data_IF_424940043421
#
_entry.id   IF_424940043421
#
_cell.length_a   1.000
_cell.length_b   1.000
_cell.length_c   1.000
_cell.angle_alpha   90.00
_cell.angle_beta   90.00
_cell.angle_gamma   90.00
#
_symmetry.space_group_name_H-M   'P 1'
#
loop_
_entity.id
_entity.type
_entity.pdbx_description
1 polymer ?
#
# COMPACT_ATOMS: atom_id res chain seq x y z
N UNK A 1 -24.99 -22.31 29.19
CA UNK A 1 -24.27 -21.29 28.07
C UNK A 1 -24.37 -21.44 26.74
N UNK A 2 -24.95 -20.74 25.89
CA UNK A 2 -25.25 -21.16 24.65
C UNK A 2 -23.93 -21.81 23.58
N UNK A 3 -24.10 -23.12 23.25
CA UNK A 3 -23.38 -23.31 22.64
C UNK A 3 -23.97 -24.17 21.01
N UNK A 4 -22.60 -24.26 20.20
CA UNK A 4 -23.25 -24.22 19.11
C UNK A 4 -22.73 -25.62 18.13
N UNK A 5 -23.16 -26.46 18.04
CA UNK A 5 -22.87 -27.60 17.16
C UNK A 5 -22.52 -26.98 15.59
N UNK A 6 -21.16 -27.19 15.27
CA UNK A 6 -21.05 -26.95 13.67
C UNK A 6 -20.10 -28.61 13.20
N UNK A 7 -20.71 -28.45 11.44
CA UNK A 7 -20.56 -29.74 11.05
C UNK A 7 -18.90 -28.88 10.00
N UNK A 8 -17.99 -29.07 10.05
CA UNK A 8 -17.10 -28.79 9.64
C UNK A 8 -16.47 -29.67 8.29
N UNK A 9 -16.60 -29.45 6.82
CA UNK A 9 -15.90 -30.04 5.63
C UNK A 9 -15.03 -29.18 5.21
N UNK A 10 -13.69 -29.63 4.96
CA UNK A 10 -12.18 -29.45 4.70
C UNK A 10 -12.03 -29.90 3.33
N UNK A 11 -10.98 -28.72 2.41
CA UNK A 11 -11.49 -29.55 1.13
C UNK A 11 -10.30 -30.68 0.92
N UNK A 12 -9.62 -31.36 2.09
CA UNK A 12 -8.66 -32.78 2.12
C UNK A 12 -9.70 -33.38 2.42
N UNK A 13 -11.03 -33.56 2.59
CA UNK A 13 -12.10 -34.68 2.34
C UNK A 13 -12.18 -35.07 3.95
N UNK A 14 -11.45 -34.31 5.20
CA UNK A 14 -11.69 -34.24 6.89
C UNK A 14 -12.84 -33.92 6.75
N UNK A 15 -13.90 -34.22 7.79
CA UNK A 15 -15.52 -34.09 8.14
C UNK A 15 -15.38 -34.36 10.05
N UNK A 16 -15.16 -32.77 10.66
CA UNK A 16 -15.57 -32.83 11.74
C UNK A 16 -16.50 -32.42 12.49
N UNK A 17 -17.20 -33.18 13.50
CA UNK A 17 -18.86 -32.62 14.09
C UNK A 17 -18.02 -31.91 15.43
N UNK A 18 -18.68 -30.82 15.97
CA UNK A 18 -17.73 -30.20 16.85
C UNK A 18 -18.37 -29.07 17.51
N UNK A 19 -18.90 -29.12 19.28
CA UNK A 19 -19.49 -28.25 20.07
C UNK A 19 -18.75 -27.10 19.82
N UNK A 20 -19.14 -25.53 20.13
CA UNK A 20 -18.09 -24.57 20.31
C UNK A 20 -19.21 -23.47 21.13
N UNK A 21 -18.72 -22.63 22.10
CA UNK A 21 -19.07 -22.02 23.42
C UNK A 21 -19.24 -20.25 22.26
N UNK A 22 -19.94 -19.82 22.68
CA UNK A 22 -20.52 -18.64 21.88
C UNK A 22 -19.82 -17.53 23.09
N UNK A 23 -19.60 -16.22 22.10
CA UNK A 23 -19.42 -15.91 20.97
C UNK A 23 -18.32 -16.84 20.35
N UNK A 24 -18.04 -17.20 19.24
CA UNK A 24 -17.03 -17.87 18.63
C UNK A 24 -16.48 -17.01 17.51
N UNK A 25 -15.29 -17.00 17.94
CA UNK A 25 -14.15 -16.15 16.79
C UNK A 25 -13.83 -17.35 15.32
N UNK A 26 -13.78 -16.62 14.55
CA UNK A 26 -13.31 -17.59 13.40
C UNK A 26 -12.22 -17.28 13.02
N UNK A 27 -10.67 -18.10 12.63
CA UNK A 27 -9.75 -17.07 12.38
C UNK A 27 -8.74 -18.20 11.87
N UNK A 28 -7.67 -17.75 10.83
CA UNK A 28 -6.02 -18.38 10.89
C UNK A 28 -5.25 -18.32 12.34
N UNK A 29 -5.72 -17.28 13.25
CA UNK A 29 -5.20 -17.30 14.31
C UNK A 29 -5.82 -16.96 15.39
N UNK A 30 -7.36 -17.53 15.75
CA UNK A 30 -8.11 -17.22 16.14
C UNK A 30 -8.32 -18.28 17.80
N UNK A 31 -8.88 -18.05 18.78
CA UNK A 31 -9.15 -19.24 20.05
C UNK A 31 -10.08 -19.78 20.16
N UNK A 32 -11.08 -19.43 19.18
CA UNK A 32 -11.98 -19.97 18.72
C UNK A 32 -11.90 -21.09 17.52
N UNK A 33 -12.45 -21.23 16.83
CA UNK A 33 -12.32 -21.83 15.32
C UNK A 33 -10.82 -21.48 14.76
N UNK A 34 -10.02 -22.23 14.52
CA UNK A 34 -8.79 -22.30 13.89
C UNK A 34 -9.00 -22.64 12.64
N UNK A 35 -8.93 -21.85 11.48
CA UNK A 35 -8.72 -22.37 10.08
C UNK A 35 -7.44 -22.54 9.24
N UNK A 36 -6.83 -22.80 9.11
CA UNK A 36 -5.25 -22.76 9.05
C UNK A 36 -5.02 -22.77 7.65
N UNK A 37 -5.64 -21.70 6.83
CA UNK A 37 -5.61 -21.36 5.56
C UNK A 37 -5.18 -19.93 5.22
N UNK A 38 -4.09 -19.89 4.50
CA UNK A 38 -3.88 -18.00 3.67
C UNK A 38 -5.43 -16.95 3.53
N UNK A 39 -6.23 -18.22 2.78
CA UNK A 39 -7.60 -17.17 2.35
C UNK A 39 -8.29 -17.11 3.54
N UNK A 40 -8.06 -17.09 4.99
CA UNK A 40 -8.94 -17.06 6.38
C UNK A 40 -7.53 -15.69 6.65
N UNK A 41 -8.52 -14.90 6.96
CA UNK A 41 -7.49 -13.92 7.97
C UNK A 41 -7.36 -14.01 8.92
N UNK A 42 -6.57 -13.43 9.41
CA UNK A 42 -6.09 -14.33 11.20
C UNK A 42 -7.16 -14.05 12.12
N UNK A 43 -8.41 -13.18 11.93
CA UNK A 43 -9.57 -13.02 12.89
C UNK A 43 -10.58 -12.67 11.56
N UNK A 44 -11.21 -13.66 10.63
CA UNK A 44 -12.02 -13.71 9.78
C UNK A 44 -13.24 -13.65 9.79
N UNK A 45 -14.19 -14.20 10.62
CA UNK A 45 -15.29 -14.02 11.17
C UNK A 45 -15.92 -14.54 12.75
N UNK A 46 -16.84 -13.95 12.98
CA UNK A 46 -17.26 -14.02 14.00
C UNK A 46 -18.87 -14.35 14.33
N UNK A 47 -19.01 -15.99 15.02
CA UNK A 47 -20.92 -16.27 15.01
C UNK A 47 -21.27 -15.68 16.52
N UNK A 48 -22.11 -14.30 17.01
CA UNK A 48 -22.81 -14.18 18.09
C UNK A 48 -24.21 -14.39 18.46
N UNK A 49 -24.35 -15.12 19.50
CA UNK A 49 -25.83 -14.86 19.59
C UNK A 49 -26.31 -13.25 20.47
N UNK A 50 -26.95 -12.84 20.24
CA UNK A 50 -27.94 -11.73 20.53
C UNK A 50 -29.43 -11.81 20.62
N UNK A 51 -30.27 -11.67 21.55
CA UNK A 51 -31.60 -11.33 21.56
C UNK A 51 -32.08 -12.57 21.74
N UNK A 52 -31.32 -14.45 21.42
CA UNK A 52 -31.86 -15.27 21.29
C UNK A 52 -31.83 -15.95 19.95
N UNK A 53 -31.30 -14.95 18.75
CA UNK A 53 -30.90 -15.16 17.41
C UNK A 53 -29.48 -15.17 17.21
N UNK A 54 -28.82 -15.91 16.20
CA UNK A 54 -27.48 -16.37 15.97
C UNK A 54 -26.99 -14.94 14.75
N UNK A 55 -26.03 -14.44 15.09
CA UNK A 55 -25.39 -13.69 13.76
C UNK A 55 -24.09 -14.02 13.60
N UNK A 56 -23.68 -13.78 12.05
CA UNK A 56 -22.63 -14.50 11.64
C UNK A 56 -21.68 -12.53 10.84
N UNK A 57 -20.93 -12.33 11.43
CA UNK A 57 -19.98 -10.90 10.80
C UNK A 57 -18.61 -11.42 10.20
N UNK A 58 -18.57 -11.06 9.48
CA UNK A 58 -17.63 -11.26 7.89
C UNK A 58 -16.68 -10.31 9.10
N UNK A 59 -15.02 -10.40 9.23
CA UNK A 59 -14.65 -9.15 10.13
C UNK A 59 -13.76 -8.59 9.14
N UNK A 60 -13.90 -8.22 7.93
CA UNK A 60 -13.39 -7.05 6.84
C UNK A 60 -12.39 -8.36 5.97
N UNK A 61 -12.40 -9.94 5.85
CA UNK A 61 -11.94 -10.76 5.20
C UNK A 61 -11.05 -10.64 3.93
N UNK A 62 -10.17 -11.07 3.59
CA UNK A 62 -9.64 -10.59 2.11
C UNK A 62 -10.80 -11.38 1.01
N UNK A 63 -10.77 -12.96 1.38
CA UNK A 63 -11.15 -13.81 0.63
C UNK A 63 -13.19 -13.71 0.98
N UNK A 64 -13.38 -13.44 1.83
CA UNK A 64 -14.93 -12.45 2.53
C UNK A 64 -15.61 -14.02 3.25
N UNK A 65 -16.27 -13.90 3.69
CA UNK A 65 -16.90 -14.73 4.40
C UNK A 65 -18.74 -15.08 3.00
N UNK A 66 -18.68 -16.38 3.01
CA UNK A 66 -20.02 -16.99 2.20
C UNK A 66 -21.06 -17.16 2.73
N UNK A 67 -22.23 -17.31 2.83
CA UNK A 67 -23.34 -17.52 3.63
C UNK A 67 -24.51 -17.82 2.60
N UNK A 68 -24.85 -18.87 2.62
CA UNK A 68 -25.67 -19.82 1.15
C UNK A 68 -25.22 -19.75 -0.20
N UNK A 69 -24.02 -19.73 -0.48
CA UNK A 69 -23.63 -19.27 -1.61
C UNK A 69 -23.43 -17.65 -2.46
N UNK A 70 -23.55 -16.93 -1.22
CA UNK A 70 -23.83 -15.44 -0.88
C UNK A 70 -22.73 -14.65 -0.16
N UNK A 71 -21.88 -14.07 -1.04
CA UNK A 71 -21.14 -13.29 -0.27
C UNK A 71 -21.81 -11.73 1.05
N UNK A 72 -21.54 -12.25 2.78
CA UNK A 72 -21.48 -11.11 2.99
C UNK A 72 -20.42 -10.55 3.72
N UNK A 73 -21.30 -8.94 3.85
CA UNK A 73 -20.67 -7.87 4.24
C UNK A 73 -20.80 -6.61 5.29
N UNK A 74 -21.88 -7.24 6.00
CA UNK A 74 -22.58 -7.15 7.01
C UNK A 74 -22.96 -7.97 8.66
N UNK A 75 -23.37 -7.85 9.41
CA UNK A 75 -24.17 -8.64 10.15
C UNK A 75 -25.16 -9.64 9.65
N UNK A 76 -25.15 -10.68 9.52
CA UNK A 76 -26.17 -11.67 9.31
C UNK A 76 -26.72 -12.36 9.86
N UNK A 77 -28.49 -12.62 9.80
CA UNK A 77 -28.58 -13.53 10.85
C UNK A 77 -28.55 -15.34 10.22
N UNK A 78 -28.22 -16.30 11.15
CA UNK A 78 -27.86 -17.08 10.86
C UNK A 78 -29.34 -18.31 11.43
N UNK A 79 -29.06 -19.19 10.40
CA UNK A 79 -30.38 -20.04 10.61
C UNK A 79 -29.66 -21.72 11.10
N UNK A 80 -30.53 -22.69 11.21
CA UNK A 80 -29.98 -24.18 11.34
C UNK A 80 -30.09 -24.46 9.46
N UNK A 81 -29.01 -25.34 9.79
CA UNK A 81 -28.46 -25.54 8.29
C UNK A 81 -28.12 -24.99 7.38
N UNK A 82 -27.97 -23.23 7.64
CA UNK A 82 -27.20 -22.29 7.11
C UNK A 82 -25.83 -23.13 6.94
N UNK A 83 -25.00 -23.28 5.50
CA UNK A 83 -23.67 -23.28 4.85
C UNK A 83 -22.72 -22.21 5.24
N UNK A 84 -21.72 -21.68 5.78
CA UNK A 84 -21.31 -21.16 6.02
C UNK A 84 -19.60 -20.92 5.05
N UNK A 85 -19.04 -20.88 4.06
CA UNK A 85 -17.90 -21.29 3.59
C UNK A 85 -16.82 -20.11 3.87
N UNK A 86 -15.61 -20.29 4.75
CA UNK A 86 -14.61 -19.59 4.86
C UNK A 86 -13.51 -20.30 4.51
N UNK A 87 -12.78 -19.73 4.02
CA UNK A 87 -11.65 -20.45 2.69
C UNK A 87 -11.94 -21.64 2.51
N UNK A 88 -11.01 -22.69 2.52
CA UNK A 88 -11.24 -24.46 1.99
C UNK A 88 -11.99 -24.88 3.19
N UNK A 89 -12.68 -24.31 3.78
CA UNK A 89 -13.78 -24.84 5.28
C UNK A 89 -15.14 -24.76 4.59
N UNK A 90 -16.22 -25.57 4.35
CA UNK A 90 -17.53 -25.61 4.36
C UNK A 90 -18.18 -26.11 6.11
N UNK A 91 -18.80 -24.96 6.40
CA UNK A 91 -19.65 -25.16 8.13
C UNK A 91 -20.80 -25.23 7.52
N UNK A 92 -21.19 -25.79 8.71
CA UNK A 92 -22.91 -26.44 8.41
C UNK A 92 -23.34 -26.08 10.02
N UNK A 93 -24.27 -25.70 10.51
CA UNK A 93 -24.53 -25.45 11.78
C UNK A 93 -25.90 -26.02 11.96
N UNK A 94 -24.87 -27.19 13.23
CA UNK A 94 -26.27 -28.54 12.84
C UNK A 94 -27.25 -28.49 14.49
N UNK A 95 -26.68 -27.93 15.28
CA UNK A 95 -27.49 -27.95 16.69
C UNK A 95 -27.32 -26.73 17.60
N UNK A 96 -28.23 -26.20 18.19
CA UNK A 96 -28.29 -24.69 18.35
C UNK A 96 -28.26 -25.22 20.36
N UNK A 97 -27.83 -25.33 21.33
CA UNK A 97 -28.05 -25.51 22.65
C UNK A 97 -28.02 -24.31 23.31
N UNK A 98 -29.29 -23.83 23.60
CA UNK A 98 -29.78 -22.92 24.15
C UNK A 98 -30.39 -23.13 25.17
N UNK A 99 -29.61 -23.08 26.84
CA UNK A 99 -30.33 -23.55 27.92
C UNK A 99 -31.50 -23.17 28.19
N UNK A 100 -32.75 -22.97 27.65
CA UNK A 100 -33.91 -22.22 28.10
C UNK A 100 -34.85 -23.73 27.39
N UNK A 101 -35.83 -24.39 28.33
CA UNK A 101 -36.75 -25.41 28.11
C UNK A 101 -37.80 -24.63 26.34
N UNK A 102 -38.49 -25.52 25.89
CA UNK A 102 -39.55 -24.89 24.65
C UNK A 102 -40.99 -24.64 25.39
N UNK A 103 -40.64 -22.95 25.43
CA UNK A 103 -41.83 -22.21 25.86
C UNK A 103 -42.60 -21.57 25.01
N UNK A 104 -43.59 -21.57 24.16
CA UNK A 104 -44.65 -20.70 23.51
C UNK A 104 -44.50 -20.09 22.04
N UNK A 105 -45.35 -20.60 21.63
CA UNK A 105 -46.15 -20.13 20.15
C UNK A 105 -46.98 -18.73 20.69
N UNK A 106 -47.21 -17.55 20.04
CA UNK A 106 -48.04 -16.78 20.07
C UNK A 106 -48.12 -15.97 18.48
N UNK A 107 -49.43 -16.31 17.93
CA UNK A 107 -49.65 -15.44 16.91
C UNK A 107 -49.59 -14.04 17.44
N UNK A 108 -49.91 -13.34 16.54
CA UNK A 108 -50.99 -11.90 16.00
C UNK A 108 -50.54 -11.66 14.96
N UNK A 109 -51.40 -11.25 13.96
CA UNK A 109 -51.57 -10.61 12.66
C UNK A 109 -52.02 -9.30 13.48
N UNK A 110 -52.13 -8.05 12.76
CA UNK A 110 -52.81 -7.01 11.80
C UNK A 110 -51.92 -5.94 11.26
N UNK A 111 -52.49 -4.95 10.37
CA UNK A 111 -51.76 -3.89 9.65
C UNK A 111 -52.68 -3.27 9.48
N UNK A 112 -52.87 -2.05 9.29
CA UNK A 112 -52.15 -0.95 9.59
C UNK A 112 -52.30 0.79 9.99
N UNK A 113 -51.73 1.91 10.06
CA UNK A 113 -52.12 3.09 9.10
C UNK A 113 -51.53 4.11 9.50
N UNK A 114 -50.80 5.00 8.68
CA UNK A 114 -50.74 6.75 8.57
C UNK A 114 -49.86 7.48 9.05
N UNK A 115 -48.83 7.96 8.50
CA UNK A 115 -49.23 9.63 8.28
C UNK A 115 -47.96 9.79 7.71
N UNK A 116 -48.66 10.85 6.61
CA UNK A 116 -47.76 11.60 5.66
C UNK A 116 -47.76 13.13 6.07
N UNK A 117 -46.98 13.82 5.30
CA UNK A 117 -45.99 15.24 5.59
C UNK A 117 -45.17 15.15 4.13
N UNK A 118 -46.34 15.62 3.24
CA UNK A 118 -45.52 16.42 1.97
C UNK A 118 -45.09 17.88 2.24
N UNK A 119 -44.24 18.22 2.05
CA UNK A 119 -43.94 20.04 1.23
C UNK A 119 -42.63 19.96 0.22
N UNK A 120 -42.34 20.52 -0.44
CA UNK A 120 -42.67 21.25 -1.74
C UNK A 120 -41.43 21.82 -2.07
N UNK A 121 -41.52 21.58 -3.98
CA UNK A 121 -40.57 21.40 -5.05
C UNK A 121 -41.25 23.19 -5.39
N UNK A 122 -39.52 23.55 -5.53
CA UNK A 122 -39.72 24.21 -6.80
C UNK A 122 -38.55 25.09 -7.08
N UNK A 123 -37.73 25.49 -8.40
CA UNK A 123 -35.75 25.48 -8.93
C UNK A 123 -35.49 26.48 -9.88
N UNK A 124 -34.50 26.65 -9.54
CA UNK A 124 -33.57 27.79 -10.14
C UNK A 124 -32.47 27.07 -10.75
N UNK A 125 -31.09 26.74 -11.54
CA UNK A 125 -31.60 27.58 -13.04
C UNK A 125 -29.83 26.87 -13.73
N UNK A 126 -30.24 26.78 -14.59
CA UNK A 126 -28.91 25.90 -15.54
C UNK A 126 -27.84 27.14 -15.46
N UNK A 127 -26.23 26.74 -15.70
CA UNK A 127 -25.75 27.69 -16.34
C UNK A 127 -24.41 26.53 -16.86
N UNK A 128 -23.75 26.20 -18.29
CA UNK A 128 -22.79 25.76 -18.86
C UNK A 128 -21.72 25.43 -18.14
N UNK A 129 -20.74 24.59 -18.86
CA UNK A 129 -19.26 24.48 -18.65
C UNK A 129 -18.77 23.28 -20.00
N UNK A 130 -18.35 24.11 -20.67
CA UNK A 130 -18.03 22.42 -21.96
C UNK A 130 -16.85 21.45 -21.38
N UNK A 131 -17.38 20.51 -22.34
CA UNK A 131 -16.43 19.54 -22.32
C UNK A 131 -15.04 19.36 -23.26
N UNK A 132 -13.93 19.65 -22.53
CA UNK A 132 -12.50 19.18 -23.70
C UNK A 132 -12.09 18.10 -23.93
N UNK A 133 -12.78 16.95 -25.49
CA UNK A 133 -11.73 16.50 -25.52
C UNK A 133 -10.71 16.02 -26.03
N UNK A 134 -9.94 15.71 -25.94
CA UNK A 134 -8.65 15.44 -26.61
C UNK A 134 -8.91 14.58 -28.11
N UNK A 135 -8.45 15.17 -29.15
CA UNK A 135 -8.75 14.78 -30.56
C UNK A 135 -7.67 13.35 -30.47
N UNK A 136 -8.16 12.32 -31.27
CA UNK A 136 -7.56 11.19 -31.84
C UNK A 136 -6.49 11.43 -33.21
N UNK A 137 -5.41 11.32 -33.38
CA UNK A 137 -4.38 11.53 -34.83
C UNK A 137 -4.78 9.68 -35.01
N UNK A 138 -5.02 10.06 -36.34
CA UNK A 138 -5.23 8.21 -37.00
C UNK A 138 -3.57 8.18 -37.44
N UNK A 139 -3.52 6.79 -37.20
CA UNK A 139 -2.14 5.56 -37.95
C UNK A 139 -2.27 5.87 -38.99
N UNK A 140 -1.20 6.64 -39.67
CA UNK A 140 -0.59 6.19 -41.22
C UNK A 140 0.04 4.90 -41.13
N UNK A 141 -0.94 3.96 -42.35
CA UNK A 141 -0.52 2.75 -42.97
C UNK A 141 1.00 2.57 -43.59
N UNK A 142 1.84 1.86 -42.80
CA UNK A 142 3.11 1.67 -43.56
C UNK A 142 3.43 0.35 -43.39
N UNK A 143 3.07 -0.57 -44.44
CA UNK A 143 3.53 -2.26 -44.94
C UNK A 143 4.96 -2.27 -44.83
N UNK A 144 5.37 -3.31 -43.91
CA UNK A 144 7.00 -3.94 -44.10
C UNK A 144 6.60 -5.36 -43.16
N UNK A 145 6.87 -6.51 -43.31
CA UNK A 145 6.61 -7.80 -42.52
C UNK A 145 8.03 -7.25 -41.11
N UNK A 146 7.32 -7.66 -40.25
CA UNK A 146 7.82 -7.78 -38.61
C UNK A 146 6.62 -8.57 -37.80
N UNK A 147 7.45 -9.85 -36.97
CA UNK A 147 6.62 -10.34 -36.23
C UNK A 147 5.77 -9.74 -35.31
N UNK A 148 4.42 -9.14 -35.48
CA UNK A 148 3.97 -8.07 -34.74
C UNK A 148 4.32 -8.65 -32.75
N UNK A 149 4.70 -7.51 -32.43
CA UNK A 149 4.76 -6.95 -30.80
C UNK A 149 2.98 -7.95 -30.45
N UNK A 150 2.80 -8.50 -29.56
CA UNK A 150 1.38 -8.71 -29.04
C UNK A 150 0.74 -7.54 -28.78
N UNK A 151 -0.77 -7.29 -29.12
CA UNK A 151 -1.27 -6.24 -28.75
C UNK A 151 -1.38 -6.12 -27.05
N UNK A 152 -0.89 -4.86 -26.87
CA UNK A 152 -1.08 -4.55 -25.11
C UNK A 152 -2.68 -5.23 -24.65
N UNK A 153 -3.39 -5.32 -25.16
CA UNK A 153 -4.92 -5.96 -24.74
C UNK A 153 -4.46 -7.55 -24.37
N UNK A 154 -4.04 -8.24 -25.47
CA UNK A 154 -3.68 -9.63 -25.38
C UNK A 154 -2.59 -9.93 -24.31
N UNK A 155 -1.30 -9.21 -24.28
CA UNK A 155 -0.43 -9.22 -23.26
C UNK A 155 -0.84 -9.43 -21.86
N UNK A 156 -1.55 -8.38 -21.96
CA UNK A 156 -2.06 -8.00 -20.33
C UNK A 156 -3.34 -9.35 -19.67
N UNK A 157 -3.79 -9.73 -20.70
CA UNK A 157 -5.03 -11.02 -20.32
C UNK A 157 -4.27 -12.08 -20.25
N UNK A 158 -3.26 -12.45 -20.79
CA UNK A 158 -2.14 -13.59 -21.06
C UNK A 158 -1.81 -13.51 -20.01
N UNK A 159 -1.30 -12.33 -19.27
CA UNK A 159 -0.39 -12.42 -17.99
C UNK A 159 -1.20 -12.73 -16.95
N UNK A 160 -2.59 -12.05 -16.97
CA UNK A 160 -3.28 -12.16 -15.98
C UNK A 160 -3.89 -13.68 -15.63
N UNK A 161 -3.94 -14.31 -16.69
CA UNK A 161 -4.35 -15.73 -17.07
C UNK A 161 -3.24 -16.16 -16.00
N UNK A 162 -1.87 -16.29 -16.68
CA UNK A 162 -0.52 -17.09 -16.23
C UNK A 162 -0.29 -16.82 -14.33
N UNK A 163 -0.76 -15.81 -13.85
CA UNK A 163 -0.53 -15.18 -12.81
C UNK A 163 -1.40 -15.43 -12.09
N UNK A 164 -2.85 -15.86 -12.47
CA UNK A 164 -3.61 -16.76 -11.74
C UNK A 164 -3.55 -17.84 -11.11
N UNK A 165 -2.91 -18.44 -12.68
CA UNK A 165 -2.32 -20.23 -12.31
C UNK A 165 -1.44 -20.28 -11.28
N UNK A 166 -0.31 -19.25 -11.56
CA UNK A 166 0.51 -19.57 -10.61
C UNK A 166 -0.02 -19.38 -9.27
N UNK A 167 -0.67 -18.40 -9.12
CA UNK A 167 -1.31 -18.00 -7.38
C UNK A 167 -2.28 -19.27 -7.22
N UNK A 168 -2.56 -19.84 -8.02
CA UNK A 168 -3.26 -21.49 -7.57
C UNK A 168 -2.68 -22.69 -7.77
N UNK A 169 -1.68 -22.87 -8.07
CA UNK A 169 -0.48 -23.76 -7.98
C UNK A 169 0.56 -23.69 -6.67
N UNK A 170 0.78 -22.25 -6.49
CA UNK A 170 1.45 -22.13 -5.58
C UNK A 170 0.56 -22.35 -4.09
N UNK A 171 -0.41 -22.35 -4.15
CA UNK A 171 -1.66 -22.18 -3.15
C UNK A 171 -1.65 -24.04 -2.91
N UNK A 172 -1.77 -24.25 -3.70
CA UNK A 172 -1.63 -26.02 -3.75
C UNK A 172 -0.49 -26.65 -2.82
N UNK A 173 0.43 -26.11 -3.29
CA UNK A 173 1.97 -26.59 -2.39
C UNK A 173 1.85 -26.11 -0.93
N UNK A 174 1.09 -25.52 -0.22
CA UNK A 174 1.36 -24.54 0.90
C UNK A 174 1.72 -25.29 2.37
N UNK A 175 2.35 -26.79 2.03
CA UNK A 175 2.86 -27.16 2.99
C UNK A 175 4.69 -26.67 3.16
N UNK A 176 4.92 -26.35 2.24
CA UNK A 176 6.95 -25.65 2.47
C UNK A 176 6.66 -24.35 1.82
N UNK A 177 5.99 -23.19 2.23
CA UNK A 177 6.29 -22.08 1.38
C UNK A 177 6.19 -20.83 2.53
N UNK A 178 5.89 -20.90 3.97
CA UNK A 178 6.00 -20.24 5.09
C UNK A 178 7.10 -19.73 5.80
N UNK A 179 8.02 -20.54 5.31
CA UNK A 179 9.66 -20.21 5.70
C UNK A 179 10.49 -19.97 4.73
N UNK A 180 10.14 -19.99 3.55
CA UNK A 180 11.11 -19.81 2.27
C UNK A 180 11.87 -18.12 2.27
N UNK A 181 13.41 -17.71 1.70
CA UNK A 181 13.68 -16.76 1.34
C UNK A 181 12.98 -16.65 0.14
N UNK A 182 13.08 -14.87 -0.02
CA UNK A 182 12.26 -14.73 -1.37
C UNK A 182 13.19 -15.09 -2.86
N UNK A 183 13.99 -15.47 -2.41
CA UNK A 183 15.27 -16.24 -3.82
C UNK A 183 14.73 -17.51 -3.79
N UNK A 184 14.48 -18.40 -3.04
CA UNK A 184 13.48 -19.82 -2.65
C UNK A 184 12.14 -19.54 -3.61
N UNK A 185 11.59 -18.56 -2.84
CA UNK A 185 10.30 -18.41 -3.28
C UNK A 185 10.15 -18.34 -5.33
N UNK A 186 10.96 -17.24 -5.30
CA UNK A 186 11.61 -16.97 -6.78
C UNK A 186 12.02 -18.24 -7.13
N UNK A 187 12.54 -18.87 -7.07
CA UNK A 187 12.86 -20.58 -7.78
C UNK A 187 12.03 -21.55 -8.05
N UNK A 188 10.98 -21.37 -7.15
CA UNK A 188 9.84 -22.52 -6.85
C UNK A 188 9.08 -21.56 -7.91
N UNK A 189 8.52 -20.63 -7.94
CA UNK A 189 7.47 -19.77 -8.60
C UNK A 189 7.93 -20.08 -10.35
N UNK A 190 9.34 -20.12 -10.42
CA UNK A 190 9.78 -20.40 -11.49
C UNK A 190 9.63 -21.31 -12.60
N UNK A 191 9.98 -22.78 -11.40
CA UNK A 191 9.48 -24.06 -11.54
C UNK A 191 8.49 -24.10 -11.60
N UNK A 192 7.18 -23.75 -11.15
CA UNK A 192 5.61 -24.02 -11.28
C UNK A 192 5.25 -23.24 -12.54
N UNK A 193 5.33 -22.30 -12.92
CA UNK A 193 5.52 -21.36 -13.93
C UNK A 193 5.53 -22.38 -15.34
N UNK A 194 7.21 -22.42 -15.62
CA UNK A 194 7.64 -23.04 -16.43
C UNK A 194 6.60 -24.60 -16.93
N UNK A 195 6.50 -25.08 -16.07
CA UNK A 195 5.19 -26.43 -16.09
C UNK A 195 3.62 -25.97 -16.71
N UNK A 196 3.57 -24.79 -15.92
CA UNK A 196 1.97 -24.34 -16.27
C UNK A 196 2.18 -24.01 -18.04
N UNK A 197 3.17 -23.00 -18.12
CA UNK A 197 2.88 -23.08 -19.98
C UNK A 197 3.41 -24.38 -20.80
N UNK A 198 4.51 -25.16 -20.09
CA UNK A 198 4.51 -26.43 -21.31
C UNK A 198 3.38 -27.12 -21.14
N UNK A 199 2.38 -27.47 -20.07
CA UNK A 199 1.36 -28.04 -19.82
C UNK A 199 -0.07 -27.48 -20.98
N UNK A 200 0.33 -26.01 -21.29
CA UNK A 200 -0.81 -25.38 -22.01
C UNK A 200 -0.61 -24.94 -23.21
N UNK A 201 -0.79 -25.21 -24.54
CA UNK A 201 -0.24 -25.27 -26.15
C UNK A 201 -0.43 -23.59 -26.33
N UNK A 202 -1.35 -23.05 -25.19
CA UNK A 202 -1.62 -21.52 -25.63
C UNK A 202 -0.51 -20.57 -25.36
N UNK A 203 0.30 -20.85 -24.33
CA UNK A 203 1.69 -19.89 -23.86
C UNK A 203 2.78 -20.67 -24.44
N UNK A 204 2.62 -22.19 -24.58
CA UNK A 204 4.16 -22.72 -25.12
C UNK A 204 4.36 -22.30 -26.31
N UNK A 205 3.45 -21.71 -27.39
CA UNK A 205 3.48 -21.77 -28.96
C UNK A 205 4.02 -20.13 -28.92
N UNK A 206 4.20 -19.26 -27.63
CA UNK A 206 4.06 -17.57 -27.45
C UNK A 206 5.38 -17.62 -27.95
N UNK A 207 6.19 -16.95 -28.91
CA UNK A 207 7.63 -16.58 -28.80
C UNK A 207 7.94 -15.49 -27.89
N UNK A 208 7.19 -14.78 -27.34
CA UNK A 208 7.56 -14.07 -25.72
C UNK A 208 6.88 -14.83 -24.64
N UNK A 209 6.95 -16.40 -25.04
CA UNK A 209 6.46 -16.97 -23.48
C UNK A 209 7.39 -16.84 -22.00
N UNK A 210 9.37 -16.51 -22.60
CA UNK A 210 10.03 -16.48 -21.25
C UNK A 210 9.64 -14.97 -20.86
N UNK A 211 9.63 -13.79 -21.60
CA UNK A 211 9.30 -12.57 -21.58
C UNK A 211 8.08 -12.53 -20.42
N UNK A 212 6.91 -13.09 -20.62
CA UNK A 212 5.91 -12.90 -19.92
C UNK A 212 5.97 -13.93 -18.55
N UNK A 213 6.74 -15.14 -18.85
CA UNK A 213 6.84 -15.56 -17.47
C UNK A 213 7.37 -14.90 -16.19
N UNK A 214 8.89 -14.14 -16.77
CA UNK A 214 9.76 -13.51 -15.85
C UNK A 214 8.63 -12.00 -15.47
N UNK A 215 7.76 -11.59 -16.38
CA UNK A 215 6.59 -10.59 -15.51
C UNK A 215 5.81 -11.25 -14.64
N UNK A 216 5.36 -12.47 -15.20
CA UNK A 216 4.47 -13.00 -13.72
C UNK A 216 5.06 -13.39 -12.16
N UNK A 217 6.51 -13.93 -12.47
CA UNK A 217 7.03 -14.58 -11.86
C UNK A 217 7.50 -12.88 -10.48
N UNK A 218 7.84 -11.82 -11.28
CA UNK A 218 8.02 -10.46 -10.47
C UNK A 218 6.91 -10.17 -10.09
N UNK A 219 5.54 -10.05 -10.20
CA UNK A 219 4.19 -9.81 -9.55
C UNK A 219 3.96 -10.74 -8.79
N UNK A 220 4.23 -11.78 -8.93
CA UNK A 220 3.67 -13.20 -8.04
C UNK A 220 4.72 -12.69 -6.55
N UNK A 221 6.08 -12.76 -6.59
CA UNK A 221 6.98 -12.61 -5.78
C UNK A 221 7.92 -11.28 -5.41
N UNK A 222 7.83 -10.39 -6.16
CA UNK A 222 8.64 -9.04 -6.34
C UNK A 222 7.83 -7.77 -5.86
N UNK A 223 8.32 -6.59 -6.61
CA UNK A 223 7.24 -5.36 -7.16
C UNK A 223 6.96 -5.62 -7.96
N UNK A 224 6.67 -6.89 -8.78
CA UNK A 224 5.74 -6.55 -9.95
C UNK A 224 6.49 -5.64 -10.91
N UNK A 225 5.69 -4.98 -11.47
CA UNK A 225 6.02 -3.75 -13.00
C UNK A 225 7.10 -2.59 -12.28
N UNK A 226 7.03 -2.38 -10.86
CA UNK A 226 7.82 -1.58 -10.59
C UNK A 226 9.13 -2.21 -10.23
N UNK A 227 9.40 -3.53 -10.50
CA UNK A 227 11.19 -3.65 -10.37
C UNK A 227 12.06 -2.78 -11.01
N UNK A 228 11.41 -2.79 -12.53
CA UNK A 228 12.75 -2.44 -13.78
C UNK A 228 12.53 -1.01 -13.67
N UNK A 229 11.61 0.33 -13.20
CA UNK A 229 11.01 1.33 -13.25
C UNK A 229 11.62 1.71 -12.13
N UNK A 230 11.98 1.01 -11.03
CA UNK A 230 12.67 1.58 -9.75
C UNK A 230 14.47 1.83 -9.66
N UNK A 231 14.64 0.21 -10.64
CA UNK A 231 16.47 0.05 -11.10
C UNK A 231 16.59 1.12 -12.18
N UNK A 232 15.58 1.46 -13.04
CA UNK A 232 16.07 3.10 -13.83
C UNK A 232 16.48 4.31 -13.21
N UNK A 233 17.86 4.36 -13.40
CA UNK A 233 18.18 5.72 -12.65
C UNK A 233 17.74 7.43 -13.37
N UNK A 234 17.10 7.30 -14.17
CA UNK A 234 16.30 8.38 -15.10
C UNK A 234 15.21 8.46 -15.04
N UNK A 235 14.65 7.72 -14.09
CA UNK A 235 13.00 7.66 -13.13
C UNK A 235 12.95 8.51 -12.10
N UNK A 236 12.31 9.39 -11.79
CA UNK A 236 12.73 10.14 -10.43
C UNK A 236 11.20 9.92 -9.61
N UNK A 237 10.07 9.80 -10.02
CA UNK A 237 8.87 9.26 -9.48
C UNK A 237 8.00 8.33 -10.04
N UNK A 238 7.01 7.18 -9.53
CA UNK A 238 6.27 6.52 -10.31
C UNK A 238 4.98 6.95 -9.71
N UNK A 239 3.73 6.49 -10.08
CA UNK A 239 2.61 6.82 -9.99
C UNK A 239 1.82 5.74 -10.76
N UNK A 240 1.07 4.54 -9.81
CA UNK A 240 0.45 3.76 -10.58
C UNK A 240 -0.75 4.70 -9.89
N UNK A 241 -1.78 5.26 -10.72
CA UNK A 241 -3.49 5.89 -10.20
C UNK A 241 -4.12 4.64 -10.70
N UNK A 242 -4.17 3.35 -11.44
CA UNK A 242 -4.96 2.32 -11.08
C UNK A 242 -3.96 1.21 -11.63
N UNK A 243 -4.82 -0.14 -11.37
CA UNK A 243 -3.89 -1.48 -11.85
C UNK A 243 -3.22 -1.13 -13.66
N UNK A 244 -4.05 -0.80 -14.41
CA UNK A 244 -3.98 -0.66 -15.18
C UNK A 244 -3.86 0.54 -15.82
N UNK A 245 -2.87 2.05 -15.26
CA UNK A 245 -3.05 3.15 -15.23
C UNK A 245 -1.53 3.58 -14.62
N UNK A 246 -0.26 3.61 -15.20
CA UNK A 246 1.04 3.96 -14.31
C UNK A 246 1.87 4.97 -15.36
N UNK A 247 2.09 6.02 -14.67
CA UNK A 247 2.94 7.50 -14.99
C UNK A 247 4.44 7.00 -14.21
N UNK A 248 5.29 7.85 -15.28
CA UNK A 248 6.54 8.12 -14.37
C UNK A 248 6.62 9.33 -14.56
N UNK A 249 7.79 9.75 -13.68
CA UNK A 249 8.69 10.93 -13.96
C UNK A 249 9.72 11.40 -14.54
N UNK A 250 10.37 11.56 -15.81
CA UNK A 250 11.50 11.56 -16.18
C UNK A 250 12.02 13.24 -16.77
N UNK A 251 12.97 13.66 -16.17
CA UNK A 251 13.62 14.89 -16.43
C UNK A 251 12.59 15.98 -16.03
N UNK A 252 11.81 15.70 -14.86
CA UNK A 252 11.07 16.74 -14.70
C UNK A 252 9.57 16.52 -15.16
N UNK A 253 9.62 15.86 -16.32
CA UNK A 253 8.27 15.27 -16.64
C UNK A 253 7.44 14.66 -16.59
N UNK A 254 6.34 14.39 -16.50
CA UNK A 254 5.21 13.42 -16.39
C UNK A 254 4.91 12.54 -17.70
N UNK A 255 5.08 11.26 -17.74
CA UNK A 255 4.95 10.81 -19.13
C UNK A 255 3.95 9.23 -18.58
N UNK A 256 3.01 8.68 -19.40
CA UNK A 256 2.24 7.77 -19.78
C UNK A 256 3.10 6.37 -19.32
N UNK A 257 3.33 5.19 -19.15
CA UNK A 257 3.99 4.23 -18.80
C UNK A 257 3.21 2.94 -19.50
N UNK A 258 3.67 2.21 -20.36
CA UNK A 258 2.66 1.33 -21.08
C UNK A 258 2.48 0.01 -20.07
N UNK A 259 3.30 0.06 -19.24
CA UNK A 259 2.90 -1.17 -18.17
C UNK A 259 2.08 -1.13 -17.26
N UNK A 260 1.48 -2.09 -16.67
CA UNK A 260 0.49 -2.26 -15.86
C UNK A 260 0.68 -3.48 -15.11
N UNK A 261 -0.29 -3.69 -13.90
CA UNK A 261 -0.59 -4.35 -12.66
C UNK A 261 -1.75 -5.21 -13.42
N UNK A 262 -1.63 -6.92 -12.89
CA UNK A 262 -2.52 -7.72 -13.74
C UNK A 262 -4.00 -7.52 -12.77
N UNK A 263 -4.40 -6.87 -11.76
CA UNK A 263 -5.46 -6.45 -11.09
C UNK A 263 -5.43 -5.64 -9.74
N UNK A 264 -6.55 -4.80 -9.36
CA UNK A 264 -6.57 -4.32 -8.08
C UNK A 264 -5.78 -5.11 -7.42
N UNK A 265 -6.06 -6.45 -7.26
CA UNK A 265 -6.03 -7.15 -6.14
C UNK A 265 -4.14 -7.52 -5.93
N UNK A 266 -3.40 -7.48 -7.46
CA UNK A 266 -1.86 -7.49 -7.36
C UNK A 266 -1.38 -6.43 -6.81
N UNK A 267 -2.02 -4.93 -6.94
CA UNK A 267 -1.31 -3.64 -6.10
C UNK A 267 -1.30 -3.89 -5.32
N UNK A 268 -2.97 -4.21 -4.29
CA UNK A 268 -2.85 -4.44 -2.66
C UNK A 268 -1.70 -5.21 -2.47
N UNK A 269 -1.51 -6.76 -2.71
CA UNK A 269 -0.75 -7.72 -2.70
C UNK A 269 1.08 -6.68 -2.41
N UNK A 270 1.15 -5.89 -3.41
CA UNK A 270 2.41 -5.21 -3.64
C UNK A 270 2.61 -4.01 -2.20
N UNK A 271 1.70 -3.38 -2.06
CA UNK A 271 1.61 -2.73 -1.48
C UNK A 271 1.83 -3.23 0.29
N UNK A 272 1.11 -4.80 0.32
CA UNK A 272 1.25 -5.02 1.39
C UNK A 272 2.70 -5.63 1.91
N UNK A 273 2.91 -5.66 0.68
CA UNK A 273 4.85 -6.34 0.91
C UNK A 273 5.64 -4.84 0.92
N UNK A 274 5.25 -3.73 0.53
CA UNK A 274 6.09 -2.76 0.83
C UNK A 274 5.95 -2.41 2.68
N UNK A 275 4.55 -2.49 2.64
CA UNK A 275 4.82 -2.26 4.01
C UNK A 275 4.59 -3.36 5.58
N UNK A 276 4.23 -4.61 5.20
CA UNK A 276 4.51 -5.06 6.11
C UNK A 276 5.84 -5.59 6.90
N UNK A 277 7.30 -5.46 6.54
CA UNK A 277 8.46 -5.29 7.09
C UNK A 277 8.59 -4.51 8.11
N UNK A 278 8.26 -3.52 7.99
CA UNK A 278 8.07 -2.02 8.47
C UNK A 278 7.23 -2.03 9.61
N UNK A 279 5.98 -3.20 9.98
CA UNK A 279 5.36 -3.12 10.65
C UNK A 279 4.60 -2.03 10.64
N UNK A 280 3.91 -1.54 9.77
CA UNK A 280 2.51 -0.47 9.13
C UNK A 280 1.24 -1.80 8.75
N UNK A 281 0.58 -1.31 8.81
CA UNK A 281 -1.06 -1.51 8.42
C UNK A 281 -2.08 -0.89 7.50
N UNK A 282 -2.43 -1.14 6.27
CA UNK A 282 -3.32 -0.54 5.45
C UNK A 282 -4.74 -1.93 5.26
N UNK A 283 -5.71 -1.08 5.62
CA UNK A 283 -6.74 -1.97 5.33
C UNK A 283 -7.92 -0.71 5.79
N UNK A 284 -9.64 -1.00 5.17
CA UNK A 284 -10.44 -0.55 5.22
C UNK A 284 -10.66 0.58 6.40
N UNK A 285 -9.71 0.17 7.57
CA UNK A 285 -10.39 1.06 8.68
C UNK A 285 -9.10 2.09 8.62
N UNK A 286 -7.90 2.09 8.08
CA UNK A 286 -6.81 2.85 7.81
C UNK A 286 -6.20 2.48 6.60
N UNK A 287 -7.27 3.28 5.52
CA UNK A 287 -6.66 3.13 3.87
C UNK A 287 -5.45 3.73 3.33
N UNK A 288 -5.09 4.47 4.42
CA UNK A 288 -3.85 5.02 3.64
C UNK A 288 -2.29 5.07 4.31
N UNK A 289 -1.32 5.08 4.05
CA UNK A 289 0.00 4.26 4.55
C UNK A 289 0.94 4.91 3.65
N UNK A 290 2.07 5.79 4.77
CA UNK A 290 3.24 6.02 3.99
C UNK A 290 4.11 4.81 4.46
N UNK A 291 4.99 4.95 3.67
CA UNK A 291 6.15 3.54 4.05
C UNK A 291 7.57 4.17 3.53
N UNK A 292 8.90 3.23 3.50
CA UNK A 292 10.09 3.26 2.73
C UNK A 292 10.14 1.69 1.93
N UNK A 293 10.54 2.22 1.12
CA UNK A 293 11.58 1.13 0.38
C UNK A 293 12.92 1.07 0.52
N UNK A 294 13.46 -0.56 0.78
CA UNK A 294 14.68 -0.82 1.05
C UNK A 294 15.93 0.20 0.83
N UNK A 295 15.63 0.42 -0.27
CA UNK A 295 17.05 2.01 -1.44
C UNK A 295 16.04 3.16 -0.72
N UNK A 296 15.56 3.27 0.46
CA UNK A 296 15.11 4.70 0.59
C UNK A 296 13.84 5.67 0.11
N UNK A 297 13.85 4.68 -1.06
CA UNK A 297 12.03 5.41 -1.71
C UNK A 297 11.07 5.58 -0.49
N UNK A 298 10.45 6.79 -1.12
CA UNK A 298 9.26 7.17 -0.38
C UNK A 298 8.21 6.41 -0.90
N UNK A 299 6.93 5.84 -0.07
CA UNK A 299 6.02 5.06 -1.06
C UNK A 299 4.89 5.85 -0.05
N UNK A 300 3.73 6.61 -1.00
CA UNK A 300 2.37 6.34 -0.05
C UNK A 300 1.25 5.90 -0.81
N UNK A 301 0.74 4.86 -0.39
CA UNK A 301 -0.39 4.28 -0.39
C UNK A 301 -2.02 4.25 -0.21
N UNK A 302 -2.28 4.58 -1.12
CA UNK A 302 -3.97 4.70 -0.66
C UNK A 302 -5.14 3.20 -1.11
N UNK A 303 -5.62 2.62 -0.47
CA UNK A 303 -6.95 1.61 -0.84
C UNK A 303 -8.34 2.10 -0.87
N UNK A 304 -8.96 0.99 -1.70
CA UNK A 304 -10.42 1.42 -1.00
C UNK A 304 -10.72 1.68 0.26
N UNK A 305 -12.12 2.42 0.65
CA UNK A 305 -13.00 2.88 0.04
C UNK A 305 -12.42 4.04 -0.83
N UNK A 306 -11.68 4.59 -0.10
CA UNK A 306 -10.84 6.02 -0.14
C UNK A 306 -10.35 6.36 -1.61
N UNK A 307 -9.55 5.02 -2.11
CA UNK A 307 -9.51 5.23 -3.59
C UNK A 307 -10.32 4.51 -4.21
N UNK A 308 -11.29 5.44 -4.95
CA UNK A 308 -12.43 5.12 -5.88
C UNK A 308 -12.35 4.29 -7.31
N UNK A 309 -11.05 4.51 -7.57
CA UNK A 309 -10.85 4.11 -8.88
C UNK A 309 -10.60 2.69 -8.73
N UNK A 310 -9.77 1.92 -7.60
CA UNK A 310 -9.14 1.58 -6.94
C UNK A 310 -7.88 1.56 -6.39
N UNK A 311 -6.79 0.75 -5.91
CA UNK A 311 -6.03 1.35 -4.55
C UNK A 311 -4.70 1.96 -5.99
N UNK A 312 -4.14 2.95 -5.45
CA UNK A 312 -2.80 3.50 -5.70
C UNK A 312 -2.09 3.94 -4.82
N UNK A 313 -0.81 4.05 -5.56
CA UNK A 313 0.87 4.00 -5.42
C UNK A 313 1.44 5.16 -5.59
N UNK A 314 2.45 5.90 -4.86
CA UNK A 314 3.12 7.14 -5.52
C UNK A 314 4.24 6.81 -4.96
N UNK A 315 5.36 6.26 -5.45
CA UNK A 315 6.77 6.00 -4.96
C UNK A 315 7.70 7.57 -5.54
N UNK A 316 8.09 8.09 -4.54
CA UNK A 316 9.56 9.22 -4.73
C UNK A 316 10.51 8.45 -4.80
N UNK A 317 11.51 8.39 -5.98
CA UNK A 317 12.57 7.52 -5.55
C UNK A 317 13.76 8.55 -5.36
N UNK A 318 14.68 7.40 -4.05
CA UNK A 318 15.76 7.98 -3.29
C UNK A 318 16.81 8.60 -4.51
N UNK A 319 16.94 9.82 -4.73
CA UNK A 319 17.89 10.00 -5.88
C UNK A 319 19.09 9.37 -5.87
N UNK A 320 19.93 8.69 -6.75
CA UNK A 320 21.10 7.86 -6.74
C UNK A 320 22.16 8.70 -6.54
N UNK A 321 22.41 10.10 -6.99
CA UNK A 321 23.74 11.17 -7.04
C UNK A 321 22.77 12.34 -7.21
N UNK A 322 23.45 13.02 -5.57
CA UNK A 322 22.97 14.30 -5.43
C UNK A 322 23.93 15.24 -5.98
N UNK A 323 23.66 16.69 -6.20
CA UNK A 323 24.30 17.61 -6.89
C UNK A 323 25.64 17.79 -6.07
N UNK A 324 26.96 18.11 -6.11
CA UNK A 324 27.62 18.33 -5.13
C UNK A 324 27.59 20.20 -5.63
N UNK A 325 28.41 21.14 -4.95
CA UNK A 325 28.45 22.68 -5.18
C UNK A 325 29.22 22.27 -6.45
N UNK A 326 30.17 21.67 -7.09
CA UNK A 326 30.90 22.05 -8.42
C UNK A 326 29.56 21.55 -9.35
N UNK A 327 28.73 20.53 -9.32
CA UNK A 327 27.63 20.33 -10.15
C UNK A 327 26.67 21.58 -10.42
N UNK A 328 26.62 22.42 -9.24
CA UNK A 328 25.58 23.38 -9.28
C UNK A 328 26.11 24.91 -9.79
N UNK A 329 27.86 24.58 -10.09
CA UNK A 329 28.21 25.78 -10.99
C UNK A 329 28.56 25.45 -12.43
N UNK A 330 28.79 24.14 -12.94
CA UNK A 330 28.32 23.46 -13.89
C UNK A 330 27.14 23.28 -14.54
N UNK A 331 26.29 23.31 -14.10
CA UNK A 331 24.77 23.71 -14.34
C UNK A 331 24.46 25.40 -14.66
N UNK A 332 25.35 26.21 -14.25
CA UNK A 332 25.18 27.69 -14.30
C UNK A 332 23.88 27.95 -12.89
N UNK A 333 23.67 27.16 -12.57
CA UNK A 333 22.54 27.66 -11.23
C UNK A 333 23.01 28.43 -10.17
N UNK A 334 24.33 28.38 -9.88
CA UNK A 334 25.22 29.72 -9.22
C UNK A 334 26.32 30.23 -10.03
N UNK A 335 27.02 31.14 -9.92
CA UNK A 335 28.50 31.29 -10.35
C UNK A 335 29.42 31.42 -9.21
N UNK A 336 30.86 31.37 -10.07
CA UNK A 336 32.12 31.25 -9.17
C UNK A 336 31.97 32.26 -7.25
N UNK A 337 31.28 33.76 -7.69
CA UNK A 337 31.15 34.49 -6.50
C UNK A 337 30.35 34.08 -5.56
N UNK A 338 28.97 33.32 -6.29
CA UNK A 338 27.87 32.56 -5.12
C UNK A 338 28.81 31.77 -4.36
N UNK A 339 29.30 30.84 -5.33
CA UNK A 339 29.83 29.36 -4.30
C UNK A 339 30.96 30.04 -3.33
N UNK A 340 31.80 30.75 -3.38
CA UNK A 340 32.45 31.65 -2.54
C UNK A 340 31.99 32.13 -1.49
N UNK A 341 31.33 33.19 -1.55
CA UNK A 341 30.46 33.90 -0.56
C UNK A 341 29.43 32.70 0.57
N UNK A 342 28.75 31.78 -0.71
CA UNK A 342 28.03 30.49 0.19
C UNK A 342 29.14 29.92 1.05
N UNK A 343 29.79 29.39 0.58
CA UNK A 343 30.69 28.63 1.44
C UNK A 343 31.97 29.20 2.70
N UNK A 344 32.04 30.81 2.93
CA UNK A 344 32.38 31.60 3.73
C UNK A 344 31.41 31.72 4.73
N UNK A 345 29.94 32.07 4.01
CA UNK A 345 28.69 31.75 4.61
C UNK A 345 28.51 30.28 5.91
N UNK A 346 28.69 29.60 5.14
CA UNK A 346 28.98 28.06 5.91
C UNK A 346 29.67 28.37 6.81
N UNK A 347 30.98 28.16 6.60
CA UNK A 347 32.16 28.21 7.28
C UNK A 347 32.24 28.99 8.89
N UNK A 348 31.82 30.42 8.35
CA UNK A 348 31.76 31.36 9.25
C UNK A 348 30.19 30.96 10.20
N UNK A 349 29.42 30.26 10.19
CA UNK A 349 27.91 29.76 10.75
C UNK A 349 27.66 30.86 11.26
N UNK A 350 27.25 31.10 9.44
CA UNK A 350 25.67 32.18 9.26
C UNK A 350 24.46 31.38 9.28
N UNK A 351 23.93 32.16 10.25
CA UNK A 351 22.09 31.59 9.93
C UNK A 351 21.60 31.12 8.76
N UNK A 352 21.35 30.69 7.91
CA UNK A 352 20.70 30.39 6.49
C UNK A 352 19.35 30.02 6.14
N UNK A 353 18.44 30.44 5.61
CA UNK A 353 17.13 30.08 4.82
C UNK A 353 17.27 30.19 3.59
N UNK A 354 16.94 28.59 3.29
CA UNK A 354 16.77 28.66 1.56
C UNK A 354 14.87 28.71 1.53
N UNK A 355 14.43 29.89 0.66
CA UNK A 355 13.22 29.51 0.25
C UNK A 355 13.03 29.16 -1.09
N UNK A 356 11.72 28.81 -1.82
CA UNK A 356 11.36 28.76 -3.18
C UNK A 356 10.53 27.95 -3.17
N UNK A 357 9.85 27.82 -4.26
CA UNK A 357 8.94 27.40 -4.57
C UNK A 357 9.06 25.38 -4.67
N UNK A 358 8.19 24.43 -4.57
CA UNK A 358 8.36 23.30 -4.94
C UNK A 358 9.01 22.97 -6.26
N UNK A 359 9.69 21.86 -5.61
CA UNK A 359 10.57 21.39 -6.98
C UNK A 359 11.36 22.28 -7.68
N UNK A 360 11.70 23.89 -6.69
CA UNK A 360 12.76 24.66 -7.01
C UNK A 360 14.28 24.24 -6.62
N UNK A 361 14.54 22.75 -6.56
CA UNK A 361 15.58 22.43 -5.73
C UNK A 361 16.35 23.31 -4.38
N UNK A 362 15.45 23.67 -3.37
CA UNK A 362 15.54 23.90 -2.49
C UNK A 362 16.57 22.94 -1.04
N UNK A 363 15.90 21.77 -1.41
CA UNK A 363 16.40 20.54 -0.09
C UNK A 363 17.84 20.11 -0.86
N UNK A 364 17.97 20.12 -2.08
CA UNK A 364 18.95 19.71 -3.24
C UNK A 364 20.42 21.18 -2.72
N UNK A 365 20.24 22.43 -2.54
CA UNK A 365 21.20 23.25 -2.26
C UNK A 365 21.14 23.46 -1.15
N UNK A 366 20.27 22.90 0.28
CA UNK A 366 20.40 22.79 1.57
C UNK A 366 21.18 21.21 1.87
N UNK A 367 21.42 20.46 0.78
CA UNK A 367 22.49 19.15 0.56
C UNK A 367 23.63 19.62 0.52
N UNK A 368 23.43 20.43 -0.29
CA UNK A 368 25.20 20.85 -1.04
C UNK A 368 25.59 21.66 -0.03
N UNK A 369 25.21 22.63 0.28
CA UNK A 369 25.65 23.61 1.59
C UNK A 369 26.01 23.32 3.05
N UNK A 370 25.33 21.80 3.10
CA UNK A 370 25.42 21.20 4.74
C UNK A 370 26.57 20.02 4.18
N UNK A 371 27.06 20.08 3.47
CA UNK A 371 28.56 19.15 3.06
C UNK A 371 29.78 20.18 2.67
N UNK A 372 29.49 21.52 3.07
CA UNK A 372 30.16 22.51 3.07
C UNK A 372 30.72 22.74 4.72
N UNK A 373 29.69 21.92 5.44
CA UNK A 373 30.12 22.42 6.86
C UNK A 373 31.58 21.58 7.63
N UNK A 374 32.42 22.53 8.39
CA UNK A 374 33.74 21.69 8.81
C UNK A 374 33.26 20.32 9.69
N UNK A 375 34.63 19.20 9.21
CA UNK A 375 34.24 17.73 9.45
C UNK A 375 34.53 17.53 11.19
N UNK A 376 34.97 18.84 11.78
CA UNK A 376 35.16 18.88 13.21
C UNK A 376 33.85 19.44 13.82
N UNK A 377 32.69 19.42 13.34
CA UNK A 377 31.86 20.55 13.82
C UNK A 377 30.53 19.46 13.92
N UNK A 378 29.79 19.03 14.81
CA UNK A 378 28.44 18.50 15.34
C UNK A 378 27.44 18.53 14.80
N UNK A 379 26.81 17.87 13.65
CA UNK A 379 26.13 18.03 12.84
C UNK A 379 24.56 17.17 13.60
N UNK A 380 23.47 18.18 13.87
CA UNK A 380 22.02 17.70 13.93
C UNK A 380 21.04 17.95 12.66
N UNK A 381 20.58 16.53 11.90
CA UNK A 381 19.66 16.34 10.54
C UNK A 381 18.56 16.37 11.64
N UNK A 382 17.55 17.22 11.25
CA UNK A 382 16.05 17.00 11.46
C UNK A 382 14.94 17.16 10.23
N UNK A 383 14.54 16.28 10.14
CA UNK A 383 13.56 15.73 8.72
C UNK A 383 12.01 15.42 9.12
N UNK A 384 11.04 15.67 8.71
CA UNK A 384 9.70 15.23 8.24
C UNK A 384 10.00 13.69 7.63
N UNK A 385 11.24 13.43 6.63
CA UNK A 385 11.62 12.21 6.33
C UNK A 385 12.77 12.30 6.34
N UNK A 386 14.11 11.66 6.28
CA UNK A 386 14.97 11.83 6.43
C UNK A 386 15.75 11.98 4.23
N UNK A 387 15.66 13.17 3.95
CA UNK A 387 16.20 13.27 2.49
C UNK A 387 17.53 13.35 2.57
N UNK A 388 18.32 14.44 3.62
CA UNK A 388 19.65 15.02 3.83
C UNK A 388 20.76 13.88 3.93
N UNK A 389 21.50 13.88 2.87
CA UNK A 389 22.70 13.02 2.90
C UNK A 389 23.95 13.60 2.82
N UNK A 390 24.42 13.65 4.24
CA UNK A 390 25.98 14.28 4.88
C UNK A 390 27.06 13.99 5.16
N UNK A 391 28.37 13.47 4.15
CA UNK A 391 29.13 13.00 4.28
C UNK A 391 30.06 13.21 4.95
N UNK A 392 29.71 13.22 6.82
CA UNK A 392 30.13 14.18 7.89
C UNK A 392 30.08 12.78 9.03
N UNK A 393 31.47 13.31 9.38
CA UNK A 393 32.15 12.13 10.81
C UNK A 393 31.14 12.07 11.66
N UNK A 394 30.72 13.57 12.20
CA UNK A 394 30.08 13.28 13.72
C UNK A 394 28.45 14.32 13.20
N UNK A 395 27.94 12.94 12.46
CA UNK A 395 26.07 13.42 12.21
C UNK A 395 25.48 12.87 12.84
N UNK A 396 24.31 13.44 13.68
CA UNK A 396 23.16 12.39 13.92
C UNK A 396 21.85 13.13 12.98
N UNK A 397 21.03 11.94 12.46
CA UNK A 397 19.77 12.08 11.76
C UNK A 397 18.55 11.75 12.85
N UNK A 398 17.72 12.63 12.72
CA UNK A 398 16.63 12.71 13.45
C UNK A 398 15.50 12.71 12.12
N UNK A 399 14.21 12.02 12.55
CA UNK A 399 13.22 12.17 11.66
C UNK A 399 11.65 12.37 12.64
N UNK A 400 10.87 13.19 11.81
CA UNK A 400 9.49 13.16 12.22
C UNK A 400 8.85 11.77 12.24
N UNK A 401 8.05 11.56 13.39
CA UNK A 401 6.72 10.07 13.10
C UNK A 401 5.54 10.91 13.16
N UNK A 402 4.87 10.39 12.38
CA UNK A 402 3.06 10.74 12.76
C UNK A 402 2.56 10.02 14.02
N UNK A 403 1.78 10.24 14.45
CA UNK A 403 0.70 9.28 14.96
C UNK A 403 0.62 7.63 15.08
N UNK A 404 0.62 7.05 15.58
CA UNK A 404 0.04 5.65 15.01
C UNK A 404 -1.53 5.44 14.65
N UNK A 405 -2.01 3.89 14.58
CA UNK A 405 -3.76 4.53 14.36
C UNK A 405 -4.07 4.70 15.23
N UNK A 406 -3.68 4.40 16.85
CA UNK A 406 -4.30 5.57 17.83
C UNK A 406 -4.40 6.20 18.32
N UNK A 407 -3.61 7.37 17.15
CA UNK A 407 -3.29 8.69 17.42
C UNK A 407 -2.05 8.39 18.66
N UNK A 408 -1.45 8.12 19.14
CA UNK A 408 -0.34 7.83 20.22
C UNK A 408 0.81 7.81 19.24
N UNK A 409 2.15 8.42 19.92
CA UNK A 409 3.45 7.92 20.01
C UNK A 409 3.90 9.31 18.70
N UNK A 410 3.47 10.07 18.61
CA UNK A 410 3.84 11.25 17.58
C UNK A 410 4.55 11.98 18.11
N UNK A 411 5.78 12.21 17.34
CA UNK A 411 6.71 13.51 17.15
C UNK A 411 7.10 14.29 15.85
N UNK A 412 7.02 15.27 16.54
CA UNK A 412 6.90 16.18 15.62
C UNK A 412 8.77 17.09 15.35
N UNK A 413 8.74 17.78 14.38
CA UNK A 413 9.82 18.55 13.94
C UNK A 413 10.12 19.35 15.22
N UNK A 414 9.11 19.78 15.88
CA UNK A 414 9.48 20.99 16.71
C UNK A 414 9.91 20.29 18.01
N UNK A 415 9.51 18.81 18.27
CA UNK A 415 9.51 18.29 19.75
C UNK A 415 11.34 18.04 19.42
N UNK A 416 11.70 17.35 18.06
CA UNK A 416 13.26 16.95 17.86
C UNK A 416 14.33 18.13 17.75
N UNK A 417 14.03 19.31 17.08
CA UNK A 417 14.49 20.77 17.73
C UNK A 417 14.77 21.00 19.08
N UNK A 418 13.84 21.17 19.68
CA UNK A 418 13.84 21.05 21.49
C UNK A 418 15.07 20.22 21.98
N UNK A 419 14.67 19.07 21.24
CA UNK A 419 15.72 18.12 21.98
C UNK A 419 16.98 18.00 21.29
N UNK A 420 17.05 18.26 19.69
CA UNK A 420 18.60 18.67 19.29
C UNK A 420 19.37 19.89 20.38
N UNK A 421 18.91 20.90 20.60
CA UNK A 421 19.77 21.29 21.28
C UNK A 421 20.02 20.92 23.02
N UNK A 422 19.55 20.02 23.28
CA UNK A 422 20.34 19.14 24.33
C UNK A 422 21.27 18.02 23.84
N UNK A 423 21.48 18.08 22.71
CA UNK A 423 22.46 17.42 21.97
C UNK A 423 23.91 17.79 21.75
N UNK A 424 24.08 19.45 22.20
CA UNK A 424 25.33 19.92 21.97
C UNK A 424 25.58 19.96 20.45
N UNK A 425 24.67 20.28 19.88
CA UNK A 425 24.76 20.20 17.92
C UNK A 425 25.61 21.70 18.10
N UNK A 426 26.55 21.42 16.68
CA UNK A 426 27.45 23.08 16.69
C UNK A 426 26.60 23.22 15.34
N UNK A 427 25.87 22.77 14.54
CA UNK A 427 24.73 22.95 13.60
C UNK A 427 23.32 22.02 13.85
N UNK A 428 22.87 22.52 13.52
CA UNK A 428 21.42 21.92 13.69
C UNK A 428 20.78 22.75 11.63
N UNK A 429 20.20 21.33 11.28
CA UNK A 429 20.09 21.33 9.81
C UNK A 429 18.65 21.17 9.54
N UNK A 430 17.61 21.55 9.84
CA UNK A 430 16.27 21.44 9.28
C UNK A 430 15.46 21.56 7.75
N UNK A 431 15.18 19.99 7.19
CA UNK A 431 14.75 19.68 5.76
C UNK A 431 13.75 20.64 5.49
N UNK A 432 12.61 21.22 6.09
CA UNK A 432 11.68 21.75 6.31
C UNK A 432 10.89 22.40 7.15
N UNK A 433 10.95 23.91 7.27
CA UNK A 433 9.82 24.51 8.08
C UNK A 433 8.47 24.48 7.63
N UNK A 434 7.41 24.32 8.33
CA UNK A 434 5.84 24.22 7.82
C UNK A 434 5.15 24.70 8.37
N UNK A 435 5.48 24.94 10.03
CA UNK A 435 4.98 25.29 11.19
C UNK A 435 5.37 25.68 12.23
N UNK A 436 5.05 25.45 13.41
CA UNK A 436 5.91 25.98 14.87
C UNK A 436 6.66 25.75 15.44
N UNK A 437 7.36 24.73 14.40
CA UNK A 437 9.13 24.26 14.50
C UNK A 437 10.27 25.80 14.35
N UNK A 438 9.42 26.64 13.11
CA UNK A 438 9.62 28.11 13.10
C UNK A 438 9.90 28.87 14.05
N UNK A 439 9.45 29.23 15.04
CA UNK A 439 9.56 29.70 16.01
C UNK A 439 10.79 28.91 17.08
N UNK A 440 10.71 27.92 17.37
CA UNK A 440 11.83 27.13 18.69
C UNK A 440 13.43 27.19 17.38
N UNK A 441 13.29 26.95 16.14
CA UNK A 441 14.49 27.45 15.55
C UNK A 441 14.85 29.00 15.34
N UNK A 442 13.72 30.21 15.52
CA UNK A 442 14.36 30.99 15.00
C UNK A 442 14.86 31.30 16.88
N UNK A 443 14.85 30.91 17.87
CA UNK A 443 14.99 30.87 19.41
C UNK A 443 16.25 30.01 19.33
N UNK A 444 16.91 28.43 18.55
CA UNK A 444 18.08 28.29 19.11
C UNK A 444 18.68 29.33 18.48
N UNK A 445 18.48 29.81 16.98
CA UNK A 445 19.47 30.93 16.59
C UNK A 445 19.85 32.15 17.20
N UNK A 446 18.73 32.73 18.10
CA UNK A 446 19.40 33.61 19.11
C UNK A 446 19.58 32.92 20.77
N UNK A 447 19.91 31.93 20.25
CA UNK A 447 20.95 31.14 21.79
C UNK A 447 22.50 30.87 21.45
N UNK A 448 22.51 30.86 20.32
CA UNK A 448 23.69 31.21 19.56
C UNK A 448 24.30 29.39 18.65
N UNK A 449 23.16 28.76 18.61
CA UNK A 449 23.40 28.05 17.54
C UNK A 449 22.86 28.03 16.40
N UNK A 450 23.99 27.90 15.36
CA UNK A 450 24.02 27.94 14.16
C UNK A 450 23.06 26.34 13.08
#
# INVERSE_FOLDING_TARGET
>A
MNRLCLNLQFEDGRCEEKWFDLPLDIGRHSQGLVLKSWRVAREHAKIEAKDGELYLQDLGSLGGTLLNSQRIHHLHPLKLNDQIVIGPCLIRIVAIDSGQEPGHTVNDASDPQKNRVQTTARPLSKADSATIMPQAVPPSERTSGIVQAPDARTLIAQRNQLHKLLLEALDLKRNNITAMDDALLREEAAKLLNKIIQADKQFSELSYAQELSQMVIDEAVGLGPLEPLLQDPSITEIMVNRFDEIYIERNGKLEAHPMSFSSNQSVISIIDRIVSPIGRRIDESSPMVDARLKDGSRVNAVIPPIAIKGPSITIRKFPLRRPAMADLVALESLDNYMREFLDLCVKHRMNMIISGGTGSGKTTLLNVLSNCIPEDERIVTIEDAAELRLNHRHLISLESRPANTEGRGQVSIRDLVKNALRMRPDRIVVGECRGGEAFDMLGAMNTGHC
#
